data_IF_949901141248
#
_entry.id   IF_949901141248
#
_cell.length_a   1.000
_cell.length_b   1.000
_cell.length_c   1.000
_cell.angle_alpha   90.00
_cell.angle_beta   90.00
_cell.angle_gamma   90.00
#
_symmetry.space_group_name_H-M   'P 1'
#
loop_
_entity.id
_entity.type
_entity.pdbx_description
1 polymer ?
#
# COMPACT_ATOMS: atom_id res chain seq x y z
N UNK A 1 -29.05 11.51 20.78
CA UNK A 1 -28.03 11.45 20.30
C UNK A 1 -27.46 10.71 19.65
N UNK A 2 -27.05 10.19 18.09
CA UNK A 2 -26.39 9.31 18.16
C UNK A 2 -25.09 8.56 18.56
N UNK A 3 -25.16 7.32 18.72
CA UNK A 3 -23.94 7.27 19.85
C UNK A 3 -22.73 7.34 18.66
N UNK A 4 -21.72 7.78 19.38
CA UNK A 4 -20.30 7.52 17.81
C UNK A 4 -20.05 6.90 17.54
N UNK A 5 -20.27 5.44 17.65
CA UNK A 5 -20.33 4.37 16.84
C UNK A 5 -21.08 4.27 15.57
N UNK A 6 -22.42 4.90 15.60
CA UNK A 6 -23.39 4.92 14.10
C UNK A 6 -22.77 5.73 13.40
N UNK A 7 -21.98 7.32 14.39
CA UNK A 7 -22.20 8.21 13.30
C UNK A 7 -20.81 7.60 12.37
N UNK A 8 -19.78 6.77 12.90
CA UNK A 8 -18.59 6.39 12.40
C UNK A 8 -19.00 4.95 11.27
N UNK A 9 -20.12 4.48 11.49
CA UNK A 9 -20.35 3.69 10.52
C UNK A 9 -21.16 4.15 9.13
N UNK A 10 -21.68 5.01 9.19
CA UNK A 10 -22.62 6.47 8.89
C UNK A 10 -21.65 7.41 7.80
N UNK A 11 -20.84 7.79 8.36
CA UNK A 11 -19.67 8.34 7.85
C UNK A 11 -18.59 7.59 6.96
N UNK A 12 -18.37 5.81 7.17
CA UNK A 12 -18.03 4.90 6.97
C UNK A 12 -18.92 4.60 4.77
N UNK A 13 -19.92 4.44 5.72
CA UNK A 13 -21.13 4.57 4.14
C UNK A 13 -20.73 5.22 3.47
N UNK A 14 -21.02 6.74 3.49
CA UNK A 14 -20.73 7.79 2.62
C UNK A 14 -19.89 8.22 2.19
N UNK A 15 -18.47 8.01 2.75
CA UNK A 15 -17.35 8.56 2.54
C UNK A 15 -16.47 7.28 1.30
N UNK A 16 -16.49 5.99 1.94
CA UNK A 16 -15.72 4.99 1.51
C UNK A 16 -16.51 3.62 0.70
N UNK A 17 -17.83 3.51 1.23
CA UNK A 17 -18.96 3.08 0.40
C UNK A 17 -18.90 2.94 -1.50
N UNK A 18 -18.97 4.61 -1.64
CA UNK A 18 -18.94 4.48 -3.11
C UNK A 18 -17.89 3.97 -4.00
N UNK A 19 -16.51 4.50 -3.44
CA UNK A 19 -15.19 4.18 -3.87
C UNK A 19 -15.46 2.36 -4.10
N UNK A 20 -16.08 1.44 -2.85
CA UNK A 20 -15.96 0.22 -2.77
C UNK A 20 -17.06 -0.38 -3.65
N UNK A 21 -18.03 -0.26 -3.89
CA UNK A 21 -18.90 -0.54 -4.64
C UNK A 21 -18.20 -0.85 -6.28
N UNK A 22 -17.51 0.71 -6.89
CA UNK A 22 -16.87 0.64 -7.82
C UNK A 22 -15.97 -0.53 -8.16
N UNK A 23 -15.34 -0.46 -6.89
CA UNK A 23 -13.75 -0.89 -7.28
C UNK A 23 -14.46 -2.97 -6.97
N UNK A 24 -15.35 -2.69 -6.13
CA UNK A 24 -14.91 -4.62 -6.30
C UNK A 24 -16.05 -5.07 -7.16
N UNK A 25 -17.22 -4.27 -7.91
CA UNK A 25 -17.40 -4.45 -9.33
C UNK A 25 -16.62 -4.86 -10.13
N UNK A 26 -15.15 -4.31 -10.32
CA UNK A 26 -14.37 -4.02 -11.17
C UNK A 26 -12.86 -5.22 -10.85
N UNK A 27 -13.14 -5.58 -9.61
CA UNK A 27 -12.42 -7.02 -9.41
C UNK A 27 -12.67 -7.95 -9.69
N UNK A 28 -14.82 -7.61 -9.70
CA UNK A 28 -15.20 -8.90 -10.34
C UNK A 28 -15.11 -9.28 -11.91
N UNK A 29 -15.34 -8.36 -12.51
CA UNK A 29 -15.08 -8.00 -13.63
C UNK A 29 -13.82 -8.34 -14.40
N UNK A 30 -12.79 -8.31 -13.86
CA UNK A 30 -11.43 -8.85 -13.97
C UNK A 30 -10.87 -9.91 -13.26
N UNK A 31 -11.78 -10.34 -12.84
CA UNK A 31 -11.33 -11.80 -11.61
C UNK A 31 -11.07 -12.88 -12.25
N UNK A 32 -11.60 -13.02 -14.04
CA UNK A 32 -11.38 -14.35 -14.29
C UNK A 32 -10.16 -14.66 -14.39
N UNK A 33 -9.90 -15.87 -14.58
CA UNK A 33 -8.33 -16.52 -13.78
C UNK A 33 -7.31 -15.64 -13.40
N UNK A 34 -7.47 -15.24 -12.12
CA UNK A 34 -6.86 -14.21 -11.53
C UNK A 34 -6.99 -14.93 -10.11
N UNK A 35 -6.13 -14.63 -8.90
CA UNK A 35 -6.27 -14.81 -7.88
C UNK A 35 -6.21 -13.11 -7.33
N UNK A 36 -7.18 -12.57 -6.46
CA UNK A 36 -6.91 -10.95 -5.79
C UNK A 36 -6.05 -11.13 -4.93
N UNK A 37 -5.39 -10.56 -5.16
CA UNK A 37 -3.78 -10.22 -3.87
C UNK A 37 -4.24 -8.86 -3.57
N UNK A 38 -4.03 -8.88 -2.31
CA UNK A 38 -4.42 -7.44 -1.58
C UNK A 38 -3.78 -6.79 -0.82
N UNK A 39 -2.63 -5.71 -1.12
CA UNK A 39 -1.20 -5.50 -0.55
C UNK A 39 -1.46 -4.50 0.69
N UNK A 40 -0.94 -4.88 1.21
CA UNK A 40 -0.71 -4.40 2.72
C UNK A 40 -0.55 -2.67 3.01
N UNK A 41 -0.71 -1.62 3.32
CA UNK A 41 -1.79 -2.01 4.15
C UNK A 41 -3.74 -1.83 4.17
N UNK A 42 -3.46 -1.17 2.71
CA UNK A 42 -4.94 -0.90 2.56
C UNK A 42 -5.95 -1.92 2.13
N UNK A 43 -4.70 -2.94 1.33
CA UNK A 43 -5.42 -4.08 1.46
C UNK A 43 -5.77 -4.87 2.11
N UNK A 44 -6.15 -4.78 3.65
CA UNK A 44 -6.63 -5.84 4.51
C UNK A 44 -8.07 -4.99 4.14
N UNK A 45 -8.58 -3.98 4.11
CA UNK A 45 -9.95 -3.58 3.66
C UNK A 45 -10.62 -4.32 2.74
N UNK A 46 -9.47 -3.91 1.46
CA UNK A 46 -10.11 -5.00 0.47
C UNK A 46 -10.57 -6.18 0.42
N UNK A 47 -9.26 -7.12 1.46
CA UNK A 47 -9.74 -8.44 1.25
C UNK A 47 -10.96 -8.79 2.21
N UNK A 48 -11.40 -7.91 3.34
CA UNK A 48 -12.83 -8.06 4.13
C UNK A 48 -13.53 -7.54 3.33
N UNK A 49 -13.96 -6.29 2.26
CA UNK A 49 -14.84 -6.45 1.45
C UNK A 49 -15.01 -7.19 0.53
N UNK A 50 -14.02 -7.75 0.06
CA UNK A 50 -14.50 -8.77 -1.33
C UNK A 50 -14.80 -10.26 -0.53
N UNK A 51 -14.54 -10.32 0.33
CA UNK A 51 -14.34 -11.67 1.13
C UNK A 51 -15.96 -11.71 1.87
N UNK A 52 -16.25 -11.33 2.49
CA UNK A 52 -18.16 -10.39 2.79
C UNK A 52 -18.44 -10.97 1.38
N UNK A 53 -18.39 -9.75 0.94
CA UNK A 53 -19.45 -9.85 -0.78
C UNK A 53 -19.29 -10.83 -1.32
N UNK A 54 -18.49 -11.75 -1.39
CA UNK A 54 -18.42 -13.19 -2.41
C UNK A 54 -18.86 -14.38 -1.39
N UNK A 55 -18.80 -14.25 -0.01
CA UNK A 55 -19.33 -15.05 0.81
C UNK A 55 -20.87 -14.57 1.10
N UNK A 56 -21.37 -13.57 0.59
CA UNK A 56 -22.76 -13.43 0.31
C UNK A 56 -23.75 -13.59 -0.57
N UNK A 57 -22.58 -13.59 -2.07
CA UNK A 57 -23.27 -13.64 -2.54
C UNK A 57 -23.67 -12.88 -3.57
N UNK A 58 -23.03 -11.81 -2.87
CA UNK A 58 -22.89 -9.89 -4.06
C UNK A 58 -22.24 -9.91 -5.03
N UNK A 59 -20.63 -10.60 -5.22
CA UNK A 59 -20.20 -10.93 -6.38
C UNK A 59 -19.47 -12.18 -6.52
N UNK A 60 -18.77 -12.81 -7.23
CA UNK A 60 -18.47 -14.19 -7.87
C UNK A 60 -16.56 -14.15 -8.21
N UNK A 61 -16.19 -14.14 -7.63
CA UNK A 61 -14.78 -14.77 -7.61
C UNK A 61 -13.82 -16.02 -7.35
N UNK A 62 -13.58 -16.60 -8.52
CA UNK A 62 -12.91 -17.74 -8.86
C UNK A 62 -12.14 -18.19 -7.92
N UNK A 63 -11.52 -17.54 -7.22
CA UNK A 63 -10.44 -17.49 -6.09
C UNK A 63 -10.56 -16.40 -5.17
N UNK A 64 -10.57 -17.31 -4.04
CA UNK A 64 -10.66 -16.21 -2.42
C UNK A 64 -9.55 -15.25 -2.58
N UNK A 65 -9.82 -14.32 -2.17
CA UNK A 65 -8.49 -12.84 -1.60
C UNK A 65 -7.98 -13.30 -1.25
N UNK A 66 -6.75 -12.70 -1.39
CA UNK A 66 -5.41 -12.58 -0.49
C UNK A 66 -4.76 -11.66 0.08
N UNK A 67 -4.69 -11.81 1.60
CA UNK A 67 -4.09 -10.65 1.61
C UNK A 67 -2.82 -10.62 1.90
N UNK A 68 -1.86 -9.91 1.11
CA UNK A 68 -0.61 -10.00 0.94
C UNK A 68 0.44 -9.11 2.37
N UNK A 69 0.65 -9.61 3.49
CA UNK A 69 1.79 -8.53 3.75
C UNK A 69 3.19 -8.51 3.39
N UNK A 70 3.04 -6.97 3.14
CA UNK A 70 4.03 -6.13 2.08
C UNK A 70 4.06 -5.05 2.25
N UNK A 71 5.40 -4.23 1.97
CA UNK A 71 5.69 -2.70 1.65
C UNK A 71 6.47 -2.61 1.18
N UNK A 72 6.78 -0.96 0.80
CA UNK A 72 7.86 -0.88 -0.18
C UNK A 72 9.10 -0.93 0.79
N UNK A 73 9.34 -0.86 2.12
CA UNK A 73 10.45 -1.31 2.85
C UNK A 73 10.62 -2.50 2.97
N UNK A 74 9.84 -3.18 3.18
CA UNK A 74 10.19 -5.03 3.31
C UNK A 74 10.64 -5.19 2.07
N UNK A 75 10.37 -4.89 0.49
CA UNK A 75 10.31 -5.46 -0.92
C UNK A 75 12.25 -4.62 -1.09
N UNK A 76 12.22 -3.14 -0.66
CA UNK A 76 13.94 -2.69 -1.00
C UNK A 76 14.97 -3.68 -0.01
N UNK A 77 14.50 -3.86 1.20
CA UNK A 77 15.30 -4.86 2.45
C UNK A 77 15.57 -6.00 1.27
N UNK A 78 14.49 -6.42 0.70
CA UNK A 78 14.88 -8.07 0.58
C UNK A 78 15.82 -7.89 -0.75
N UNK A 79 15.56 -6.66 -1.17
CA UNK A 79 16.49 -6.60 -2.59
C UNK A 79 17.83 -5.45 -2.69
N UNK A 80 18.30 -5.21 -1.35
CA UNK A 80 19.06 -4.55 -1.29
C UNK A 80 20.37 -5.10 -1.88
N UNK A 81 21.33 -3.87 -2.36
CA UNK A 81 22.29 -4.72 -2.94
C UNK A 81 22.02 -5.03 -4.37
N UNK A 82 20.81 -4.94 -5.44
CA UNK A 82 20.77 -5.35 -6.85
C UNK A 82 20.42 -4.10 -7.54
N UNK A 83 21.11 -4.10 -8.89
CA UNK A 83 21.38 -3.01 -9.67
C UNK A 83 19.54 -2.31 -9.45
N UNK A 84 19.25 -3.03 -10.41
CA UNK A 84 17.57 -2.83 -10.59
C UNK A 84 16.66 -2.41 -9.30
N UNK A 85 17.03 -2.56 -8.17
CA UNK A 85 16.45 -1.75 -7.04
C UNK A 85 16.80 -0.28 -7.10
N UNK A 86 17.85 -0.04 -7.25
CA UNK A 86 18.81 1.49 -7.38
C UNK A 86 17.45 2.72 -7.76
N UNK A 87 16.90 2.59 -9.17
CA UNK A 87 16.11 3.31 -9.74
C UNK A 87 15.03 3.52 -8.97
N UNK A 88 14.49 2.11 -8.49
CA UNK A 88 13.12 2.79 -8.29
C UNK A 88 13.21 2.95 -6.40
N UNK A 89 14.37 2.68 -5.53
CA UNK A 89 14.79 3.28 -4.04
C UNK A 89 14.86 4.42 -3.95
N UNK A 90 15.37 4.89 -5.08
CA UNK A 90 16.34 6.25 -5.23
C UNK A 90 15.85 7.24 -5.85
N UNK A 91 14.40 7.32 -6.39
CA UNK A 91 13.83 7.72 -7.40
C UNK A 91 13.10 9.11 -7.17
N UNK A 92 12.62 8.53 -5.26
CA UNK A 92 11.75 9.63 -4.38
C UNK A 92 12.26 10.34 -3.76
N UNK A 93 11.29 11.64 -3.48
CA UNK A 93 12.03 12.70 -2.82
C UNK A 93 12.65 12.19 -1.28
N UNK A 94 13.90 12.33 -0.48
CA UNK A 94 14.67 12.61 0.49
C UNK A 94 15.77 13.43 0.79
N UNK A 95 15.36 14.02 2.18
CA UNK A 95 16.14 14.95 2.50
C UNK A 95 16.58 14.07 4.19
N UNK A 96 18.05 13.68 4.29
CA UNK A 96 18.41 13.19 5.34
C UNK A 96 19.82 12.86 5.54
N UNK A 97 20.18 11.77 6.56
CA UNK A 97 21.53 11.09 6.35
C UNK A 97 21.58 9.66 5.67
N UNK A 98 22.64 9.17 5.36
CA UNK A 98 22.77 7.95 4.78
C UNK A 98 21.95 6.95 5.61
N UNK A 99 22.24 7.14 7.17
CA UNK A 99 22.02 6.65 8.23
C UNK A 99 20.27 6.61 7.92
N UNK A 100 19.83 7.52 8.27
CA UNK A 100 18.60 7.60 7.73
C UNK A 100 17.54 6.87 6.64
N UNK A 101 18.24 7.07 5.39
CA UNK A 101 17.77 6.65 4.48
C UNK A 101 17.83 4.91 4.73
N UNK A 102 19.00 4.38 4.99
CA UNK A 102 18.98 2.99 5.41
C UNK A 102 18.05 2.61 6.33
N UNK A 103 17.81 3.45 7.37
CA UNK A 103 16.65 2.84 8.15
C UNK A 103 15.20 3.13 8.20
N UNK A 104 14.68 3.85 7.00
CA UNK A 104 13.40 4.65 7.00
C UNK A 104 13.33 4.04 5.26
N UNK A 105 14.13 3.97 4.59
CA UNK A 105 13.76 3.41 3.19
C UNK A 105 14.17 1.46 3.31
N UNK A 106 15.24 1.03 3.18
CA UNK A 106 15.76 -0.34 3.45
C UNK A 106 14.87 -0.67 4.43
N UNK A 107 14.69 0.05 6.17
CA UNK A 107 14.59 -0.78 6.84
C UNK A 107 15.21 -1.48 7.89
N UNK A 108 16.60 -1.19 7.31
CA UNK A 108 17.88 -1.73 8.42
C UNK A 108 17.98 -1.04 9.73
N UNK A 109 18.25 -2.06 10.61
CA UNK A 109 18.31 -1.47 11.81
C UNK A 109 19.42 -0.70 12.33
N UNK A 110 19.93 0.14 13.28
CA UNK A 110 20.89 0.96 13.22
C UNK A 110 22.15 0.07 13.44
N UNK A 111 22.14 -1.01 14.23
CA UNK A 111 23.17 -1.99 14.53
C UNK A 111 23.53 -2.49 13.18
N UNK A 112 22.20 -2.92 12.20
CA UNK A 112 22.62 -3.58 10.93
C UNK A 112 23.88 -2.42 9.59
N UNK A 113 22.98 -1.46 10.07
CA UNK A 113 23.80 -0.15 9.06
C UNK A 113 25.22 0.12 9.38
N UNK A 114 25.42 0.42 10.50
CA UNK A 114 26.73 -0.21 11.26
C UNK A 114 27.50 -0.84 11.05
N UNK A 115 26.95 -2.41 11.52
CA UNK A 115 28.15 -3.34 11.03
C UNK A 115 28.31 -3.72 9.36
N UNK A 116 27.74 -3.33 8.61
CA UNK A 116 28.11 -2.58 6.57
C UNK A 116 28.45 -2.16 6.26
N UNK A 117 28.41 -0.62 6.91
CA UNK A 117 28.55 0.54 6.64
C UNK A 117 29.65 1.02 6.91
N UNK A 118 30.70 1.96 6.70
CA UNK A 118 31.34 2.86 7.38
C UNK A 118 30.92 3.96 8.16
N UNK A 119 31.07 4.73 9.59
CA UNK A 119 30.39 5.81 10.02
C UNK A 119 30.21 7.11 9.05
N UNK A 120 31.98 7.44 8.30
CA UNK A 120 32.07 8.26 7.28
C UNK A 120 30.41 8.58 6.31
N UNK A 121 29.90 7.44 5.97
CA UNK A 121 29.13 7.03 4.77
C UNK A 121 27.82 7.43 5.46
N UNK A 122 27.91 6.72 6.80
CA UNK A 122 26.70 6.59 7.33
C UNK A 122 26.47 8.13 7.81
N UNK A 123 26.91 9.01 7.89
CA UNK A 123 26.99 10.54 8.55
C UNK A 123 26.50 11.49 7.60
N UNK A 124 26.91 11.16 6.21
CA UNK A 124 26.59 11.71 5.12
C UNK A 124 25.40 12.02 4.88
N UNK A 125 25.13 13.54 4.99
CA UNK A 125 23.89 13.82 4.27
C UNK A 125 23.64 13.84 2.25
N UNK A 126 22.52 13.37 2.37
CA UNK A 126 21.99 12.66 0.88
C UNK A 126 20.72 13.49 0.81
N UNK A 127 20.53 14.33 -0.47
CA UNK A 127 18.97 14.62 -1.37
C UNK A 127 18.99 13.73 -2.44
N UNK A 128 17.95 13.29 -2.34
CA UNK A 128 17.28 12.64 -3.51
C UNK A 128 15.96 13.28 -4.08
N UNK A 129 16.09 13.35 -5.23
CA UNK A 129 16.56 12.49 -6.37
C UNK A 129 17.76 12.96 -7.14
N UNK A 130 18.31 14.68 -6.99
CA UNK A 130 19.22 14.75 -7.32
C UNK A 130 20.73 14.17 -6.90
N UNK A 131 21.19 13.33 -5.94
CA UNK A 131 22.41 12.65 -5.85
C UNK A 131 21.85 11.24 -5.78
N UNK A 132 20.97 10.79 -6.47
CA UNK A 132 20.59 9.35 -6.48
C UNK A 132 22.19 8.49 -7.22
N UNK A 133 23.09 9.10 -8.26
CA UNK A 133 24.15 8.78 -9.14
C UNK A 133 25.41 8.52 -7.68
N UNK A 134 25.49 9.32 -6.99
CA UNK A 134 26.29 9.67 -6.22
C UNK A 134 26.21 8.53 -5.24
N UNK A 135 24.55 8.21 -4.57
CA UNK A 135 24.36 7.15 -3.52
C UNK A 135 24.79 5.95 -4.04
N UNK A 136 24.61 5.92 -5.40
CA UNK A 136 24.66 4.34 -5.69
C UNK A 136 26.25 4.29 -5.67
N UNK A 137 27.31 5.06 -6.28
CA UNK A 137 28.41 5.25 -6.12
C UNK A 137 29.07 4.64 -4.95
N UNK A 138 28.72 5.71 -3.74
CA UNK A 138 29.19 5.38 -2.26
C UNK A 138 28.55 3.72 -1.54
N UNK A 139 27.53 3.25 -2.52
CA UNK A 139 27.09 2.03 -1.86
C UNK A 139 27.69 0.83 -2.33
N UNK A 140 27.85 0.75 -3.87
CA UNK A 140 28.56 0.37 -4.39
C UNK A 140 29.98 -1.19 -4.04
N UNK A 141 30.83 -0.23 -3.19
CA UNK A 141 31.76 -1.00 -2.65
C UNK A 141 30.80 -1.96 -1.27
N UNK A 142 30.14 -1.52 -0.72
CA UNK A 142 29.79 -1.95 0.02
C UNK A 142 28.35 -3.34 -0.08
N UNK A 143 28.18 -3.60 -1.21
CA UNK A 143 26.96 -4.49 -2.31
C UNK A 143 26.98 -5.89 -1.60
N UNK A 144 28.31 -6.36 -1.51
CA UNK A 144 28.53 -7.90 -0.95
C UNK A 144 27.95 -7.86 0.27
N UNK A 145 28.24 -7.18 0.92
CA UNK A 145 28.07 -7.19 2.71
C UNK A 145 26.42 -6.74 2.65
N UNK A 146 25.83 -6.03 2.23
CA UNK A 146 24.20 -5.38 2.03
C UNK A 146 23.70 -7.09 1.74
N UNK A 147 24.19 -7.43 0.49
CA UNK A 147 23.37 -8.73 0.39
C UNK A 147 23.59 -9.91 0.78
N UNK A 148 24.32 -10.10 1.73
CA UNK A 148 24.68 -10.85 2.74
C UNK A 148 23.85 -10.80 3.91
N UNK A 149 23.87 -9.80 4.47
CA UNK A 149 22.77 -8.89 5.47
C UNK A 149 21.59 -9.06 5.18
N UNK A 150 21.07 -9.00 4.36
CA UNK A 150 19.78 -8.81 3.66
C UNK A 150 19.03 -10.55 3.26
N UNK A 151 20.11 -11.12 2.64
CA UNK A 151 19.64 -12.55 2.16
C UNK A 151 18.91 -12.95 2.99
N UNK A 152 18.54 -13.35 4.57
CA UNK A 152 17.45 -13.94 5.71
C UNK A 152 16.11 -13.51 5.03
N UNK A 153 15.89 -11.99 5.10
CA UNK A 153 14.56 -11.39 4.63
C UNK A 153 14.47 -11.59 3.35
N UNK A 154 15.58 -12.06 1.91
CA UNK A 154 14.49 -12.19 0.51
C UNK A 154 14.44 -13.83 0.86
N UNK A 155 15.25 -14.90 1.52
CA UNK A 155 14.53 -16.10 1.68
C UNK A 155 13.26 -16.40 2.55
N UNK A 156 12.87 -15.08 3.40
CA UNK A 156 11.54 -15.37 4.04
C UNK A 156 10.41 -14.76 3.56
N UNK A 157 10.56 -13.78 2.64
CA UNK A 157 9.74 -13.16 1.18
C UNK A 157 9.52 -14.01 0.29
N UNK A 158 10.71 -14.74 -0.45
CA UNK A 158 10.22 -15.94 -1.35
C UNK A 158 9.63 -16.95 -0.84
N UNK A 159 9.73 -17.51 0.39
CA UNK A 159 9.28 -18.73 1.49
C UNK A 159 7.46 -17.99 1.25
N UNK A 160 7.46 -17.09 1.52
CA UNK A 160 6.07 -16.23 1.87
C UNK A 160 4.98 -16.40 0.74
N UNK A 161 5.81 -15.94 -0.36
CA UNK A 161 5.34 -15.75 -1.52
C UNK A 161 4.80 -17.03 -2.02
N UNK A 162 5.82 -18.19 -1.85
CA UNK A 162 5.49 -19.32 -2.19
C UNK A 162 4.05 -19.94 -1.56
N UNK A 163 4.40 -19.97 0.45
CA UNK A 163 3.41 -20.24 0.69
C UNK A 163 1.69 -19.64 0.54
N UNK A 164 1.87 -18.52 -0.18
CA UNK A 164 0.59 -18.07 -0.57
C UNK A 164 0.23 -18.30 -2.34
N UNK A 165 1.03 -19.05 -2.99
CA UNK A 165 0.94 -20.17 -4.22
C UNK A 165 1.39 -18.89 -5.21
N UNK A 166 1.39 -18.09 -4.99
CA UNK A 166 1.82 -16.63 -5.92
C UNK A 166 2.74 -16.66 -7.37
N UNK A 167 3.80 -17.99 -6.82
CA UNK A 167 5.04 -18.51 -7.51
C UNK A 167 4.02 -18.95 -9.09
N UNK A 168 2.97 -20.14 -8.89
CA UNK A 168 2.67 -21.13 -9.67
C UNK A 168 0.89 -20.60 -9.79
N UNK A 169 0.38 -21.39 -10.74
CA UNK A 169 -0.94 -21.07 -10.45
C UNK A 169 -1.82 -19.91 -11.34
N UNK A 170 -2.98 -19.54 -10.86
CA UNK A 170 -3.53 -18.35 -11.74
C UNK A 170 -2.68 -16.98 -11.61
N UNK A 171 -2.67 -16.02 -12.77
CA UNK A 171 -2.43 -15.09 -12.64
C UNK A 171 -2.54 -13.84 -11.11
N UNK A 172 -1.70 -13.56 -10.78
CA UNK A 172 -2.18 -12.52 -9.34
C UNK A 172 -2.46 -10.94 -9.70
N UNK A 173 -3.48 -10.51 -9.53
CA UNK A 173 -4.08 -9.64 -9.15
C UNK A 173 -4.26 -8.92 -8.23
N UNK A 174 -2.77 -8.09 -8.11
CA UNK A 174 -2.43 -6.62 -7.66
C UNK A 174 -3.30 -6.05 -7.20
N UNK A 175 -4.25 -5.79 -5.44
CA UNK A 175 -5.01 -4.85 -5.16
C UNK A 175 -4.64 -3.74 -4.39
N UNK A 176 -4.56 -2.46 -4.52
CA UNK A 176 -3.80 -1.41 -3.98
C UNK A 176 -4.82 -0.35 -4.12
N UNK A 177 -4.48 0.56 -3.60
CA UNK A 177 -4.89 2.41 -3.83
C UNK A 177 -4.33 2.95 -4.90
N UNK A 178 -2.70 2.50 -5.24
CA UNK A 178 -2.04 3.62 -6.53
C UNK A 178 -0.83 3.29 -5.64
N UNK A 179 0.37 4.49 -6.29
CA UNK A 179 0.12 4.96 -7.34
C UNK A 179 0.51 4.63 -8.71
N UNK A 180 1.99 4.43 -8.75
CA UNK A 180 3.25 4.10 -9.47
C UNK A 180 3.66 2.59 -9.47
N UNK A 181 2.87 1.70 -8.85
CA UNK A 181 3.02 0.16 -8.83
C UNK A 181 4.27 0.02 -8.14
N UNK A 182 5.23 0.14 -7.74
CA UNK A 182 6.79 0.48 -7.12
C UNK A 182 6.51 -1.01 -6.02
N UNK A 183 5.26 -1.89 -5.41
CA UNK A 183 5.20 -2.75 -4.84
C UNK A 183 5.16 -4.01 -6.06
N UNK A 184 4.07 -3.69 -6.77
CA UNK A 184 3.69 -4.79 -8.04
C UNK A 184 4.93 -5.21 -8.96
N UNK A 185 5.61 -4.05 -9.42
CA UNK A 185 7.41 -4.09 -10.36
C UNK A 185 8.20 -4.94 -9.57
N UNK A 186 8.45 -4.71 -8.29
CA UNK A 186 8.86 -5.83 -7.43
C UNK A 186 8.69 -7.45 -7.65
N UNK A 187 7.17 -7.23 -6.60
CA UNK A 187 6.59 -8.83 -6.89
C UNK A 187 6.63 -9.05 -8.33
N UNK A 188 6.54 -8.82 -9.25
CA UNK A 188 6.86 -9.20 -10.46
C UNK A 188 7.90 -9.55 -11.00
N UNK A 189 9.02 -8.98 -10.49
CA UNK A 189 10.29 -9.78 -10.75
C UNK A 189 10.61 -10.34 -9.82
N UNK A 190 10.45 -10.53 -8.66
CA UNK A 190 10.75 -11.95 -7.74
C UNK A 190 9.87 -12.82 -8.42
N UNK A 191 8.33 -12.83 -8.01
CA UNK A 191 7.80 -13.63 -8.82
C UNK A 191 8.66 -14.62 -10.43
N UNK A 192 8.68 -13.92 -10.98
CA UNK A 192 9.25 -13.96 -12.58
C UNK A 192 8.01 -14.73 -13.62
N UNK A 193 7.17 -13.77 -13.10
CA UNK A 193 5.88 -14.14 -13.93
C UNK A 193 4.89 -12.54 -14.05
N UNK A 194 4.22 -12.62 -15.13
CA UNK A 194 2.93 -11.42 -15.37
C UNK A 194 2.31 -11.03 -14.24
N UNK A 195 1.89 -10.24 -13.75
CA UNK A 195 1.09 -9.07 -12.55
C UNK A 195 -0.16 -8.62 -13.18
N UNK A 196 -1.11 -8.24 -12.84
CA UNK A 196 -2.07 -7.59 -13.21
C UNK A 196 -2.36 -6.61 -12.15
N UNK A 197 -2.30 -5.73 -11.93
CA UNK A 197 -2.63 -4.42 -11.06
C UNK A 197 -3.57 -3.58 -11.18
N UNK A 198 -4.96 -4.01 -10.33
CA UNK A 198 -5.62 -3.07 -10.30
C UNK A 198 -5.82 -1.77 -8.81
N UNK A 199 -5.69 -0.83 -9.46
CA UNK A 199 -5.36 0.40 -8.63
C UNK A 199 -6.61 1.13 -8.23
N UNK A 200 -7.12 2.02 -7.83
CA UNK A 200 -8.06 3.32 -7.75
C UNK A 200 -6.94 3.83 -8.46
N UNK A 201 -6.11 4.64 -8.27
CA UNK A 201 -5.72 5.58 -9.97
C UNK A 201 -4.20 4.66 -9.84
N UNK A 202 -3.48 5.11 -11.18
CA UNK A 202 -2.34 4.89 -11.52
C UNK A 202 -1.98 6.28 -11.97
N UNK A 203 -0.60 6.52 -11.47
CA UNK A 203 0.51 7.56 -12.13
C UNK A 203 1.52 7.38 -13.07
N UNK A 204 1.59 6.26 -13.70
CA UNK A 204 2.80 5.46 -14.46
C UNK A 204 1.79 4.47 -15.27
N UNK A 205 2.57 4.62 -16.46
CA UNK A 205 1.80 3.69 -17.54
C UNK A 205 2.21 2.12 -17.45
N UNK A 206 1.41 1.19 -18.10
CA UNK A 206 0.79 0.28 -17.73
C UNK A 206 1.88 -0.64 -18.53
N UNK A 207 1.86 -1.90 -18.21
CA UNK A 207 3.24 -3.32 -19.45
C UNK A 207 4.50 -2.73 -19.29
N UNK A 208 5.26 -2.66 -18.03
CA UNK A 208 6.63 -2.37 -18.22
C UNK A 208 7.15 -3.97 -18.05
N UNK A 209 8.15 -4.46 -18.28
CA UNK A 209 9.22 -5.83 -18.09
C UNK A 209 10.02 -5.43 -16.95
N UNK A 210 9.65 -6.74 -15.99
CA UNK A 210 10.69 -6.40 -15.16
C UNK A 210 10.58 -7.79 -14.36
N UNK A 211 11.77 -8.08 -15.24
CA UNK A 211 12.79 -9.93 -15.05
C UNK A 211 12.42 -10.57 -16.67
N UNK A 212 11.75 -11.72 -15.89
CA UNK A 212 10.89 -12.30 -16.81
C UNK A 212 9.32 -12.05 -17.06
N UNK A 213 8.96 -11.40 -16.00
CA UNK A 213 7.33 -10.93 -16.00
C UNK A 213 7.24 -9.64 -16.28
N UNK A 214 5.70 -9.25 -17.00
CA UNK A 214 5.10 -8.09 -17.24
C UNK A 214 4.39 -7.41 -16.10
N UNK A 215 4.32 -6.43 -15.57
CA UNK A 215 3.42 -5.70 -14.73
C UNK A 215 2.54 -4.79 -15.41
N UNK A 216 0.98 -5.45 -15.57
CA UNK A 216 0.55 -4.75 -16.45
C UNK A 216 -0.77 -3.85 -15.06
N UNK A 217 -0.72 -2.23 -15.30
CA UNK A 217 -1.36 -1.07 -13.97
C UNK A 217 -2.27 -0.76 -14.61
N UNK A 218 -3.73 -0.51 -13.63
CA UNK A 218 -5.16 -0.36 -14.06
C UNK A 218 -5.27 0.48 -13.34
N UNK A 219 -6.07 1.32 -13.82
CA UNK A 219 -6.98 2.46 -12.87
C UNK A 219 -8.22 2.54 -12.94
N UNK A 220 -9.24 2.13 -12.00
CA UNK A 220 -10.03 1.87 -11.89
C UNK A 220 -10.70 3.44 -11.87
N UNK A 221 -10.50 4.33 -11.43
CA UNK A 221 -11.17 5.78 -11.34
C UNK A 221 -10.20 6.60 -12.41
N UNK A 222 -9.03 6.80 -12.51
CA UNK A 222 -8.41 7.23 -13.42
C UNK A 222 -6.74 6.61 -13.38
N UNK A 223 -6.47 6.98 -14.68
CA UNK A 223 -4.82 6.07 -15.25
C UNK A 223 -4.31 7.18 -15.94
N UNK A 224 -2.89 7.14 -15.88
CA UNK A 224 -2.48 8.09 -15.79
C UNK A 224 -2.35 9.46 -15.73
N UNK A 225 -3.16 9.49 -13.98
CA UNK A 225 -3.03 10.85 -13.15
C UNK A 225 -1.51 11.54 -13.03
N UNK A 226 -1.67 12.90 -12.83
CA UNK A 226 -0.35 13.76 -12.07
C UNK A 226 -1.01 14.61 -11.17
N UNK A 227 -0.28 14.38 -9.92
CA UNK A 227 -0.30 15.28 -8.81
C UNK A 227 -0.44 16.69 -9.10
N UNK A 228 -1.47 17.39 -8.76
CA UNK A 228 -1.84 18.57 -8.48
C UNK A 228 -2.54 18.88 -10.22
N UNK A 229 -3.54 17.88 -11.16
CA UNK A 229 -3.71 17.84 -11.95
C UNK A 229 -5.47 18.29 -11.66
N UNK A 230 -5.50 18.32 -10.24
CA UNK A 230 -7.25 18.79 -9.76
C UNK A 230 -8.16 17.36 -9.56
N UNK A 231 -7.60 16.01 -9.39
CA UNK A 231 -7.98 14.85 -9.20
C UNK A 231 -7.98 14.78 -8.15
N UNK A 232 -9.18 14.88 -7.20
CA UNK A 232 -9.28 14.85 -5.74
C UNK A 232 -8.95 13.61 -5.33
N UNK A 233 -9.34 12.42 -5.45
CA UNK A 233 -8.72 11.15 -5.56
C UNK A 233 -7.60 10.49 -5.10
N UNK A 234 -6.37 11.65 -6.13
CA UNK A 234 -5.27 11.86 -6.18
C UNK A 234 -4.50 12.54 -4.87
N UNK A 235 -5.00 13.94 -5.39
CA UNK A 235 -4.39 15.18 -4.61
C UNK A 235 -4.61 14.98 -3.34
N UNK A 236 -5.57 14.14 -2.52
CA UNK A 236 -6.41 14.52 -1.55
C UNK A 236 -5.88 12.89 -0.91
N UNK A 237 -5.35 11.76 -1.34
CA UNK A 237 -5.02 10.54 -1.45
C UNK A 237 -4.80 10.34 0.01
N UNK A 238 -4.02 10.86 0.47
CA UNK A 238 -3.72 10.67 1.98
C UNK A 238 -5.11 10.66 3.04
N UNK A 239 -6.19 11.03 2.84
CA UNK A 239 -7.58 11.03 3.41
C UNK A 239 -8.27 9.38 3.71
N UNK A 240 -7.62 8.97 2.20
CA UNK A 240 -8.59 6.96 2.15
C UNK A 240 -7.06 6.45 2.90
N UNK A 241 -6.03 7.08 2.18
CA UNK A 241 -4.99 6.25 3.43
C UNK A 241 -4.98 5.91 4.85
N UNK A 242 -5.60 7.41 5.52
CA UNK A 242 -5.86 7.73 6.96
C UNK A 242 -6.34 6.44 7.38
N UNK A 243 -7.82 5.87 6.36
CA UNK A 243 -8.95 5.26 6.82
C UNK A 243 -8.49 3.92 6.26
N UNK A 244 -7.71 3.90 5.07
CA UNK A 244 -7.54 2.13 4.38
C UNK A 244 -6.23 1.63 4.91
N UNK A 245 -5.98 1.02 6.34
CA UNK A 245 -5.26 0.82 7.16
C UNK A 245 -5.22 -0.67 7.61
N UNK A 246 -4.47 -1.78 8.15
CA UNK A 246 -4.15 -3.06 8.79
C UNK A 246 -4.34 -2.22 10.47
N UNK A 247 -4.45 -3.42 10.97
CA UNK A 247 -4.09 -3.17 12.64
C UNK A 247 -2.84 -3.44 13.10
N UNK A 248 -1.81 -3.32 11.92
CA UNK A 248 -0.54 -3.57 12.02
C UNK A 248 0.53 -2.75 11.45
N UNK A 249 1.25 -2.33 12.12
CA UNK A 249 2.47 -1.27 11.14
C UNK A 249 3.05 -1.44 9.94
N UNK A 250 3.98 -0.72 9.08
CA UNK A 250 4.18 -1.29 7.91
C UNK A 250 5.07 -2.46 8.11
N UNK A 251 5.11 -3.43 7.32
CA UNK A 251 6.09 -4.22 7.55
C UNK A 251 7.50 -4.20 7.25
N UNK A 252 8.24 -4.49 7.97
CA UNK A 252 9.98 -3.91 7.32
C UNK A 252 10.43 -5.23 7.28
N UNK A 253 10.29 -6.61 7.66
CA UNK A 253 11.07 -8.03 8.07
C UNK A 253 9.79 -9.11 7.73
N UNK A 254 10.29 -10.08 7.17
CA UNK A 254 9.65 -11.43 7.74
C UNK A 254 10.63 -12.52 7.79
N UNK A 255 10.50 -13.68 8.81
CA UNK A 255 11.38 -14.78 9.16
C UNK A 255 10.31 -16.14 8.86
N UNK A 256 10.67 -16.81 8.28
CA UNK A 256 9.74 -17.99 8.53
C UNK A 256 10.38 -19.05 9.80
N UNK A 257 9.67 -19.27 10.13
CA UNK A 257 10.02 -19.82 11.67
C UNK A 257 9.97 -21.17 11.75
N UNK A 258 10.34 -22.24 12.91
CA UNK A 258 10.86 -23.30 12.86
C UNK A 258 9.64 -24.04 12.46
N UNK A 259 8.41 -24.08 12.74
CA UNK A 259 6.95 -24.36 12.39
C UNK A 259 6.45 -24.32 10.84
N UNK A 260 7.62 -23.69 10.14
CA UNK A 260 6.48 -23.35 8.58
C UNK A 260 5.44 -22.01 8.50
N UNK A 261 5.46 -21.11 9.63
CA UNK A 261 4.65 -19.88 9.90
C UNK A 261 5.80 -19.09 9.65
N UNK A 262 5.29 -17.77 9.67
CA UNK A 262 5.93 -16.56 9.42
C UNK A 262 5.76 -15.53 10.36
N UNK A 263 7.24 -15.13 10.70
CA UNK A 263 7.04 -14.32 11.59
C UNK A 263 7.35 -12.77 10.92
N UNK A 264 6.84 -11.76 11.26
CA UNK A 264 6.70 -10.81 11.32
C UNK A 264 7.27 -9.68 11.50
N UNK A 265 7.79 -8.69 11.35
CA UNK A 265 8.40 -7.80 12.19
C UNK A 265 7.80 -6.46 11.71
N UNK A 266 6.99 -5.67 12.38
CA UNK A 266 6.15 -4.49 11.67
C UNK A 266 7.03 -3.31 12.18
N UNK A 267 6.71 -1.82 11.68
CA UNK A 267 7.50 -0.53 12.02
C UNK A 267 6.44 0.38 12.80
N UNK A 268 6.38 1.19 13.53
CA UNK A 268 4.98 1.84 14.13
C UNK A 268 3.79 1.93 13.75
N UNK A 269 2.96 2.03 14.61
CA UNK A 269 1.79 2.33 14.16
C UNK A 269 1.68 3.80 14.47
N UNK A 270 0.60 4.16 13.45
CA UNK A 270 0.25 5.68 13.58
C UNK A 270 -1.15 5.70 14.78
N UNK A 271 -1.49 6.90 15.06
CA UNK A 271 -2.83 6.77 15.88
C UNK A 271 -3.91 6.46 15.67
N UNK A 272 -4.46 6.16 14.25
CA UNK A 272 -5.67 5.48 13.56
C UNK A 272 -5.42 4.49 13.88
N UNK A 273 -4.10 3.61 13.87
CA UNK A 273 -4.12 1.87 14.24
C UNK A 273 -4.18 1.76 15.74
N UNK A 274 -4.09 2.75 16.71
CA UNK A 274 -3.80 2.77 18.18
C UNK A 274 -5.41 2.31 18.38
N UNK A 275 -6.54 3.41 17.72
CA UNK A 275 -7.93 3.58 17.32
C UNK A 275 -8.51 2.62 16.62
N UNK A 276 -8.09 1.06 16.21
CA UNK A 276 -8.66 0.15 15.37
C UNK A 276 -10.64 -0.09 15.40
N UNK A 277 -10.34 0.04 16.44
CA UNK A 277 -11.72 -0.53 17.17
C UNK A 277 -12.76 0.84 16.43
N UNK A 278 -12.77 2.19 16.37
CA UNK A 278 -13.13 2.94 16.12
C UNK A 278 -13.26 3.06 14.55
N UNK A 279 -11.85 2.44 13.91
CA UNK A 279 -11.68 2.48 12.08
C UNK A 279 -12.55 1.31 11.72
N UNK A 280 -12.81 0.11 12.52
CA UNK A 280 -13.08 -1.30 11.98
C UNK A 280 -14.74 -0.50 12.11
N UNK A 281 -14.86 0.10 13.01
CA UNK A 281 -16.85 0.98 12.40
C UNK A 281 -17.03 1.40 11.14
N UNK A 282 -16.06 2.22 10.71
CA UNK A 282 -16.07 2.95 9.77
C UNK A 282 -15.97 2.08 8.51
N UNK A 283 -15.58 1.01 8.35
CA UNK A 283 -15.16 -0.31 7.61
C UNK A 283 -16.49 -0.86 7.43
N UNK A 284 -16.73 -1.78 8.93
CA UNK A 284 -18.20 -2.05 9.02
C UNK A 284 -19.66 -1.53 8.78
N UNK A 285 -19.56 -0.38 7.80
CA UNK A 285 -20.34 0.75 7.93
C UNK A 285 -21.00 0.89 6.43
N UNK A 286 -19.20 1.15 5.85
CA UNK A 286 -18.77 0.95 4.22
C UNK A 286 -19.36 -0.36 3.91
N UNK A 287 -18.76 -1.66 4.67
CA UNK A 287 -19.31 -2.83 3.53
C UNK A 287 -20.69 -3.25 3.90
N UNK A 288 -21.31 -2.99 4.86
CA UNK A 288 -22.59 -3.40 5.00
C UNK A 288 -23.71 -2.17 3.91
N UNK A 289 -23.28 -0.70 3.71
CA UNK A 289 -23.94 -0.34 2.44
C UNK A 289 -23.62 -0.62 1.52
N UNK A 290 -22.33 -1.17 0.72
CA UNK A 290 -22.26 -1.56 -0.17
C UNK A 290 -22.77 -2.86 -0.52
N UNK A 291 -23.09 -4.28 0.37
CA UNK A 291 -23.35 -4.93 0.24
C UNK A 291 -25.65 -4.71 0.08
N UNK A 292 -25.83 -3.68 1.00
CA UNK A 292 -27.22 -3.00 0.62
C UNK A 292 -27.58 -2.48 -0.85
N UNK A 293 -26.18 -1.61 -1.31
CA UNK A 293 -26.34 -1.31 -2.50
C UNK A 293 -26.19 -2.27 -4.06
N UNK A 294 -25.49 -3.48 -3.19
CA UNK A 294 -25.26 -4.59 -4.75
C UNK A 294 -26.67 -5.19 -4.85
N UNK A 295 -27.22 -5.60 -3.38
CA UNK A 295 -28.49 -6.12 -3.41
C UNK A 295 -29.71 -4.89 -4.08
N UNK A 296 -29.65 -3.70 -3.60
CA UNK A 296 -30.41 -2.81 -5.01
C UNK A 296 -30.30 -2.61 -6.18
N UNK A 297 -29.37 -3.18 -6.91
CA UNK A 297 -28.59 -3.17 -7.91
C UNK A 297 -28.19 -1.71 -7.96
N UNK A 298 -28.02 -0.78 -7.25
CA UNK A 298 -26.83 1.01 -7.32
C UNK A 298 -25.53 0.81 -7.90
N UNK A 299 -25.72 1.50 -8.89
CA UNK A 299 -24.53 2.21 -9.46
C UNK A 299 -23.71 3.43 -9.69
N UNK A 300 -22.86 3.54 -9.31
CA UNK A 300 -22.19 4.78 -9.48
C UNK A 300 -20.80 4.87 -10.28
N UNK A 301 -20.98 6.24 -11.41
CA UNK A 301 -19.74 6.67 -12.46
C UNK A 301 -18.71 6.67 -11.78
N UNK A 302 -17.38 6.70 -11.99
CA UNK A 302 -15.82 7.29 -11.63
C UNK A 302 -16.19 8.77 -11.14
N UNK A 303 -16.97 9.26 -12.47
CA UNK A 303 -16.82 11.01 -12.24
C UNK A 303 -18.12 11.21 -10.90
N UNK A 304 -19.43 10.29 -10.42
CA UNK A 304 -19.88 10.40 -9.59
C UNK A 304 -19.37 10.24 -8.32
N UNK A 305 -18.53 8.98 -8.03
CA UNK A 305 -17.49 8.76 -6.84
C UNK A 305 -16.66 10.15 -6.77
N UNK A 306 -16.07 10.62 -7.34
CA UNK A 306 -14.92 11.66 -7.37
C UNK A 306 -15.81 13.03 -7.17
N UNK A 307 -16.83 13.07 -7.00
CA UNK A 307 -17.52 14.32 -6.96
C UNK A 307 -18.16 14.24 -5.46
N UNK A 308 -18.61 12.99 -4.94
CA UNK A 308 -18.60 12.54 -3.45
C UNK A 308 -17.80 12.62 -2.75
N UNK A 309 -16.76 12.06 -3.17
CA UNK A 309 -15.19 12.29 -2.34
C UNK A 309 -14.79 13.90 -1.93
N UNK A 310 -14.99 14.67 -3.05
CA UNK A 310 -15.14 16.09 -3.16
C UNK A 310 -15.47 16.54 -2.45
N UNK A 311 -16.99 16.57 -1.99
CA UNK A 311 -17.66 16.78 -1.25
C UNK A 311 -17.54 17.13 0.26
N UNK A 312 -16.51 15.93 0.98
CA UNK A 312 -15.95 15.42 1.66
C UNK A 312 -14.46 16.44 2.01
N UNK A 313 -13.77 16.62 1.18
CA UNK A 313 -12.25 16.52 0.63
C UNK A 313 -12.01 18.45 0.43
N UNK A 314 -13.07 19.39 0.16
CA UNK A 314 -13.19 20.76 0.08
C UNK A 314 -13.77 21.19 0.78
N UNK A 315 -14.70 20.64 1.89
CA UNK A 315 -15.49 21.65 2.51
C UNK A 315 -14.81 21.41 4.55
N UNK A 316 -14.14 22.21 4.81
CA UNK A 316 -14.40 22.53 6.13
C UNK A 316 -15.47 22.11 7.31
N UNK A 317 -15.21 20.98 7.93
CA UNK A 317 -16.24 20.10 9.04
C UNK A 317 -17.35 19.50 8.21
N UNK A 318 -17.04 18.81 6.99
CA UNK A 318 -17.91 18.19 5.97
C UNK A 318 -17.80 15.92 6.88
N UNK A 319 -16.15 16.11 7.32
CA UNK A 319 -15.93 15.58 8.17
C UNK A 319 -16.09 15.32 9.60
N UNK A 320 -16.91 14.47 9.84
CA UNK A 320 -17.66 14.39 11.43
C UNK A 320 -16.62 14.40 12.52
N UNK A 321 -16.61 15.49 13.22
CA UNK A 321 -15.91 15.71 14.36
C UNK A 321 -15.30 13.86 15.54
N UNK A 322 -15.90 12.97 15.07
CA UNK A 322 -15.73 12.03 15.77
C UNK A 322 -14.91 11.15 15.08
N UNK A 323 -14.99 11.38 13.96
CA UNK A 323 -13.51 10.59 13.09
C UNK A 323 -12.38 10.91 13.19
N UNK A 324 -11.97 12.56 13.34
CA UNK A 324 -10.85 13.09 13.17
C UNK A 324 -9.54 12.48 13.93
N UNK A 325 -9.92 11.77 14.74
CA UNK A 325 -8.50 11.11 15.48
C UNK A 325 -7.96 9.97 14.67
N UNK A 326 -9.25 9.11 13.42
CA UNK A 326 -8.38 8.20 12.28
C UNK A 326 -7.56 9.12 11.06
N UNK A 327 -7.89 10.72 11.02
CA UNK A 327 -6.95 10.95 9.90
C UNK A 327 -5.14 10.94 10.37
N UNK A 328 -4.52 9.75 10.45
CA UNK A 328 -3.06 9.90 10.39
C UNK A 328 -2.27 8.93 9.69
N UNK A 329 -1.75 9.41 9.12
CA UNK A 329 -0.43 8.50 8.29
C UNK A 329 0.65 8.49 8.45
N UNK A 330 1.53 7.48 8.47
CA UNK A 330 2.80 7.35 8.53
C UNK A 330 3.72 7.49 7.47
N UNK A 331 3.84 8.52 6.82
CA UNK A 331 5.06 8.41 6.16
C UNK A 331 6.21 8.70 6.36
N UNK A 332 6.93 8.14 6.82
CA UNK A 332 8.31 7.78 7.70
C UNK A 332 9.34 7.08 6.46
N UNK A 333 8.50 6.48 5.60
CA UNK A 333 9.56 6.09 4.11
C UNK A 333 9.33 7.49 3.27
N UNK A 334 9.09 8.85 3.28
CA UNK A 334 9.65 9.97 2.54
C UNK A 334 10.25 10.76 3.57
N UNK A 335 10.33 10.54 4.82
CA UNK A 335 11.12 11.11 5.88
C UNK A 335 10.22 12.32 6.71
N UNK A 336 8.82 12.22 6.31
CA UNK A 336 7.66 13.28 6.88
C UNK A 336 7.32 12.92 8.19
N UNK A 337 8.09 11.65 8.51
CA UNK A 337 6.85 10.85 9.61
C UNK A 337 5.70 10.57 9.74
N UNK A 338 4.65 11.36 10.78
CA UNK A 338 3.27 11.06 11.03
C UNK A 338 2.54 12.22 10.38
N UNK A 339 1.45 12.04 9.60
CA UNK A 339 1.12 13.55 9.20
C UNK A 339 -0.36 13.16 9.18
N UNK A 340 -0.97 14.51 9.68
CA UNK A 340 -2.51 14.38 9.97
C UNK A 340 -3.11 15.44 8.40
N UNK A 341 -3.77 14.76 7.46
CA UNK A 341 -3.98 14.70 6.44
C UNK A 341 -4.87 15.77 6.86
N UNK A 342 -6.13 16.08 7.82
CA UNK A 342 -7.34 17.45 7.69
C UNK A 342 -6.31 18.40 8.22
N UNK A 343 -5.50 18.48 9.05
CA UNK A 343 -4.23 19.77 8.67
C UNK A 343 -3.78 19.82 7.53
N UNK A 344 -3.24 19.06 7.39
CA UNK A 344 -2.28 19.32 5.49
C UNK A 344 -2.93 20.22 4.46
N UNK A 345 -4.17 20.05 4.24
CA UNK A 345 -5.53 20.31 4.06
C UNK A 345 -6.56 21.22 3.64
N UNK A 346 -6.51 21.62 4.95
CA UNK A 346 -7.58 22.44 6.20
C UNK A 346 -8.48 22.34 6.08
N UNK A 347 -9.00 21.05 6.05
CA UNK A 347 -10.48 20.50 6.26
C UNK A 347 -11.24 20.37 7.70
#
# INVERSE_FOLDING_TARGET
MKNTRQALREFGASFMGPAFLVYAKEVEAKGAGRVPVCLAREGWCFERLLSHLNAHGHIELEYAPRYLKVSRTLLFRANLGHDYLWPLALANDFEGSMLDLMRKRFGLQMHEAFSVLPVELLQMQIKLPEQQSDAIMWLEPHVPRLKALVAPTLQGVMAYLAALGLKTGPQPMMLDLGYSGTIQKLLTRMLERDTHGLYYVTTKQSGNQHGAGVATLEGVFRENASWGDGFQMLDRSLLFESLMTAPHGQVVDVREDSDGGFEFCYGRQAATQRHFQDLQQVFDGAIEQVATWMADEVTFTSEEVEQMYESFTTRQGAIPQCAWHLFFVDDDFSGNGILNPLALFNI
#
